data_IF_618867916619
#
_entry.id   IF_618867916619
#
_cell.length_a   1.000
_cell.length_b   1.000
_cell.length_c   1.000
_cell.angle_alpha   90.00
_cell.angle_beta   90.00
_cell.angle_gamma   90.00
#
_symmetry.space_group_name_H-M   'P 1'
#
loop_
_entity.id
_entity.type
_entity.pdbx_description
1 polymer ?
#
# COMPACT_ATOMS: atom_id res chain seq x y z
N UNK A 1 3.39 -6.89 -11.15
CA UNK A 1 1.72 -6.51 -11.32
C UNK A 1 0.68 -6.82 -10.23
N UNK A 2 0.63 -8.07 -9.42
CA UNK A 2 -0.23 -8.25 -8.82
C UNK A 2 -0.87 -7.40 -7.37
N UNK A 3 0.42 -7.00 -6.82
CA UNK A 3 0.85 -6.51 -5.56
C UNK A 3 0.36 -4.98 -5.76
N UNK A 4 0.60 -4.10 -7.21
CA UNK A 4 0.37 -3.13 -7.32
C UNK A 4 -1.02 -3.09 -7.26
N UNK A 5 -1.81 -4.16 -7.92
CA UNK A 5 -3.28 -4.30 -8.09
C UNK A 5 -3.82 -4.40 -6.62
N UNK A 6 -3.56 -5.20 -5.55
CA UNK A 6 -3.74 -5.49 -4.65
C UNK A 6 -3.33 -3.96 -3.43
N UNK A 7 -2.21 -3.05 -3.85
CA UNK A 7 -2.55 -1.58 -3.32
C UNK A 7 -3.71 -1.06 -3.68
N UNK A 8 -3.86 -0.63 -4.53
CA UNK A 8 -5.14 -0.05 -4.97
C UNK A 8 -6.45 -0.16 -4.07
N UNK A 9 -6.83 -1.47 -4.52
CA UNK A 9 -7.72 -2.30 -3.68
C UNK A 9 -7.91 -1.86 -2.15
N UNK A 10 -6.45 -1.71 -1.93
CA UNK A 10 -6.64 -1.72 -0.26
C UNK A 10 -6.56 -0.30 0.17
N UNK A 11 -5.86 0.44 -0.84
CA UNK A 11 -6.14 1.79 -0.11
C UNK A 11 -7.06 2.55 -0.72
N UNK A 12 -8.07 2.54 -1.87
CA UNK A 12 -9.91 2.66 -2.02
C UNK A 12 -10.62 1.95 -1.16
N UNK A 13 -10.61 0.78 -0.22
CA UNK A 13 -11.18 0.23 0.50
C UNK A 13 -11.02 1.40 1.85
N UNK A 14 -9.61 1.60 2.19
CA UNK A 14 -9.69 1.99 3.36
C UNK A 14 -9.92 3.44 2.95
N UNK A 15 -9.79 3.98 2.22
CA UNK A 15 -10.50 5.73 2.03
C UNK A 15 -12.29 5.43 1.86
N UNK A 16 -12.51 4.37 1.59
CA UNK A 16 -13.84 4.10 1.32
C UNK A 16 -14.69 3.80 3.05
N UNK A 17 -13.87 3.11 3.87
CA UNK A 17 -14.24 3.06 5.21
C UNK A 17 -13.40 4.42 6.04
N UNK A 18 -12.99 5.53 5.89
CA UNK A 18 -12.78 6.71 6.67
C UNK A 18 -14.54 7.42 6.19
N UNK A 19 -15.06 7.02 4.92
CA UNK A 19 -16.06 7.94 4.14
C UNK A 19 -17.69 7.28 5.20
N UNK A 20 -17.43 5.91 5.74
CA UNK A 20 -18.45 5.23 5.80
C UNK A 20 -18.23 5.47 7.26
N UNK A 21 -17.32 5.58 8.13
CA UNK A 21 -17.39 6.11 9.71
C UNK A 21 -18.02 7.25 9.91
N UNK A 22 -18.38 8.38 8.68
CA UNK A 22 -19.02 9.80 9.77
C UNK A 22 -20.56 8.95 9.31
N UNK A 23 -21.25 8.25 8.70
CA UNK A 23 -22.23 7.85 8.70
C UNK A 23 -22.59 6.66 9.78
N UNK A 24 -22.16 6.12 10.90
CA UNK A 24 -21.96 5.16 11.66
C UNK A 24 -21.92 5.61 12.73
N UNK A 25 -22.71 6.32 13.61
CA UNK A 25 -21.98 6.85 14.91
C UNK A 25 -22.08 5.43 16.00
N UNK A 26 -22.35 4.35 15.80
CA UNK A 26 -22.41 3.55 16.59
C UNK A 26 -21.10 3.01 16.83
N UNK A 27 -20.19 3.06 15.57
CA UNK A 27 -18.90 2.38 15.60
C UNK A 27 -17.75 3.51 14.76
N UNK A 28 -18.25 5.00 14.55
CA UNK A 28 -17.23 5.77 14.18
C UNK A 28 -15.49 5.87 14.35
N UNK A 29 -15.41 5.45 16.05
CA UNK A 29 -14.01 5.31 16.33
C UNK A 29 -13.67 4.22 15.25
N UNK A 30 -14.04 2.99 15.59
CA UNK A 30 -13.31 1.64 15.35
C UNK A 30 -13.09 1.80 13.78
N UNK A 31 -14.84 2.27 12.94
CA UNK A 31 -14.10 2.33 11.55
C UNK A 31 -12.95 2.96 11.24
N UNK A 32 -13.35 3.98 11.39
CA UNK A 32 -12.19 5.17 11.50
C UNK A 32 -10.27 4.69 11.55
N UNK A 33 -10.49 3.46 12.82
CA UNK A 33 -9.02 3.48 13.00
C UNK A 33 -8.76 1.79 12.09
N UNK A 34 -9.90 1.46 11.62
CA UNK A 34 -9.74 0.19 11.04
C UNK A 34 -9.17 0.88 9.31
N UNK A 35 -9.77 1.96 9.17
CA UNK A 35 -9.40 2.71 7.94
C UNK A 35 -8.07 2.98 7.68
N UNK A 36 -7.28 3.39 8.90
CA UNK A 36 -6.01 4.29 9.00
C UNK A 36 -5.32 3.40 8.78
N UNK A 37 -5.53 2.20 9.73
CA UNK A 37 -4.74 0.67 9.34
C UNK A 37 -4.27 0.07 8.10
N UNK A 38 -5.38 0.13 7.52
CA UNK A 38 -5.85 -0.46 6.08
C UNK A 38 -4.94 0.17 4.99
N UNK A 39 -5.03 1.87 5.39
CA UNK A 39 -4.16 2.39 4.21
C UNK A 39 -2.71 2.58 4.76
N UNK A 40 -2.19 2.52 5.97
CA UNK A 40 -0.78 1.96 6.57
C UNK A 40 -0.10 1.05 5.72
N UNK A 41 -1.21 -0.09 5.89
CA UNK A 41 -0.68 -1.33 5.70
C UNK A 41 -0.73 -1.15 4.26
N UNK A 42 -1.26 -0.52 2.99
CA UNK A 42 -1.51 -0.65 1.95
C UNK A 42 -0.19 0.36 1.76
N UNK A 43 0.55 1.26 2.37
CA UNK A 43 1.81 2.24 1.87
C UNK A 43 2.72 1.06 1.89
N UNK A 44 2.82 0.46 3.53
CA UNK A 44 3.69 -0.02 3.38
C UNK A 44 4.36 -1.73 2.54
N UNK A 45 2.98 -1.99 1.55
CA UNK A 45 3.66 -2.79 1.15
C UNK A 45 4.06 -2.22 -0.43
N UNK A 46 3.86 -1.18 -0.60
CA UNK A 46 3.65 -0.26 -1.59
C UNK A 46 5.72 0.01 -1.28
N UNK A 47 5.73 0.34 -0.23
CA UNK A 47 7.47 0.70 -0.04
C UNK A 47 8.26 -0.59 -0.14
N UNK A 48 7.67 -1.80 0.45
CA UNK A 48 7.91 -3.26 0.65
C UNK A 48 8.38 -3.50 -1.45
N UNK A 49 7.92 -3.04 -1.99
CA UNK A 49 7.95 -3.79 -3.49
C UNK A 49 8.78 -2.93 -4.11
N UNK A 50 9.39 -1.72 -3.88
CA UNK A 50 10.73 -0.51 -4.24
C UNK A 50 11.68 -0.98 -4.26
N UNK A 51 12.09 -2.33 -3.59
CA UNK A 51 13.66 -2.86 -4.15
C UNK A 51 14.02 -3.05 -5.28
N UNK A 52 13.05 -3.46 -6.13
CA UNK A 52 13.48 -4.53 -7.38
C UNK A 52 13.93 -3.29 -8.74
N UNK A 53 14.33 -2.00 -8.43
CA UNK A 53 15.38 -0.95 -8.85
C UNK A 53 17.28 -1.28 -9.07
N UNK A 54 17.79 -1.97 -8.19
CA UNK A 54 18.66 -1.68 -7.93
C UNK A 54 19.40 -2.72 -8.78
N UNK A 55 19.18 -3.40 -10.10
CA UNK A 55 20.17 -3.77 -10.95
C UNK A 55 21.11 -3.41 -11.36
N UNK A 56 22.24 -3.10 -10.89
CA UNK A 56 23.38 -2.33 -11.18
C UNK A 56 24.00 -3.62 -11.99
N UNK A 57 23.83 -3.07 -13.48
CA UNK A 57 24.45 -4.45 -14.55
C UNK A 57 26.17 -3.83 -14.67
N UNK A 58 26.48 -4.14 -13.82
CA UNK A 58 28.57 -3.49 -14.27
C UNK A 58 28.74 -4.66 -15.42
N UNK A 59 28.71 -4.28 -16.53
CA UNK A 59 29.45 -4.58 -17.58
C UNK A 59 30.78 -4.50 -17.93
N UNK A 60 31.82 -4.48 -16.97
CA UNK A 60 32.70 -3.57 -17.15
C UNK A 60 33.98 -4.78 -16.82
N UNK A 61 34.01 -5.82 -17.30
CA UNK A 61 35.04 -6.81 -17.46
C UNK A 61 34.75 -7.94 -18.41
N UNK A 62 34.83 -7.99 -19.30
CA UNK A 62 34.72 -8.44 -20.76
C UNK A 62 35.21 -7.33 -21.75
N UNK A 63 36.76 -7.33 -21.83
CA UNK A 63 37.33 -8.05 -22.66
C UNK A 63 38.97 -7.74 -22.44
N UNK A 64 39.63 -9.45 -21.99
CA UNK A 64 40.65 -9.14 -21.85
C UNK A 64 41.73 -10.06 -23.21
#
# INVERSE_FOLDING_TARGET
MAAFIAFIIMFVGGIYLLGLSFGLEAFQGVVFVAGILIVSIALALLMRQGGSATRRSNNWSQDS
#
